data_IF_284023784512
#
_entry.id   IF_284023784512
#
_cell.length_a   1.000
_cell.length_b   1.000
_cell.length_c   1.000
_cell.angle_alpha   90.00
_cell.angle_beta   90.00
_cell.angle_gamma   90.00
#
_symmetry.space_group_name_H-M   'P 1'
#
loop_
_entity.id
_entity.type
_entity.pdbx_description
1 polymer ?
#
# COMPACT_ATOMS: atom_id res chain seq x y z
N UNK A 1 -37.63 14.01 -33.34
CA UNK A 1 -36.53 14.15 -33.63
C UNK A 1 -35.91 14.03 -32.33
N UNK A 2 -34.71 12.73 -32.80
CA UNK A 2 -33.83 12.01 -31.89
C UNK A 2 -33.09 12.77 -31.28
N UNK A 3 -32.96 13.39 -29.53
CA UNK A 3 -32.03 14.26 -28.88
C UNK A 3 -31.27 13.24 -28.79
N UNK A 4 -29.53 13.55 -29.31
CA UNK A 4 -28.37 12.89 -28.97
C UNK A 4 -28.08 13.58 -27.44
N UNK A 5 -28.02 12.37 -26.59
CA UNK A 5 -27.59 12.33 -25.39
C UNK A 5 -26.12 12.50 -25.20
N UNK A 6 -26.24 13.67 -24.73
CA UNK A 6 -24.39 14.16 -24.04
C UNK A 6 -23.61 12.97 -23.74
N UNK A 7 -22.43 12.86 -24.42
CA UNK A 7 -21.69 11.19 -24.06
C UNK A 7 -20.55 12.15 -23.10
N UNK A 8 -20.62 11.60 -21.85
CA UNK A 8 -20.22 12.28 -20.91
C UNK A 8 -18.78 11.62 -20.77
N UNK A 9 -17.84 11.75 -19.54
CA UNK A 9 -16.33 11.48 -20.07
C UNK A 9 -16.11 10.36 -19.96
N UNK A 10 -16.62 9.34 -19.34
CA UNK A 10 -16.80 7.76 -19.58
C UNK A 10 -16.97 7.18 -21.16
N UNK A 11 -17.72 7.93 -21.55
CA UNK A 11 -18.04 7.42 -23.28
C UNK A 11 -17.22 7.48 -23.82
N UNK A 12 -16.17 8.48 -23.98
CA UNK A 12 -14.68 8.70 -24.88
C UNK A 12 -13.58 7.89 -24.62
N UNK A 13 -13.20 6.96 -26.17
CA UNK A 13 -12.45 6.44 -25.94
C UNK A 13 -11.38 6.23 -25.63
N UNK A 14 -10.73 5.29 -24.64
CA UNK A 14 -9.43 5.62 -23.24
C UNK A 14 -8.16 6.43 -23.88
N UNK A 15 -7.52 5.87 -25.57
CA UNK A 15 -6.49 6.12 -26.42
C UNK A 15 -6.94 7.27 -27.04
N UNK A 16 -5.56 8.17 -27.45
CA UNK A 16 -5.61 8.65 -28.47
C UNK A 16 -4.91 8.13 -29.66
N UNK A 17 -5.23 8.83 -30.71
CA UNK A 17 -4.88 8.03 -32.23
C UNK A 17 -3.70 9.12 -32.20
N UNK A 18 -1.99 8.78 -32.40
CA UNK A 18 -0.82 9.55 -32.95
C UNK A 18 -0.49 9.61 -34.19
N UNK A 19 -0.19 11.02 -35.11
CA UNK A 19 0.12 10.64 -36.39
C UNK A 19 1.01 9.55 -37.00
N UNK A 20 1.85 9.27 -36.00
CA UNK A 20 2.72 7.82 -36.42
C UNK A 20 1.79 6.92 -36.68
N UNK A 21 0.24 6.44 -36.85
CA UNK A 21 -0.68 5.37 -37.27
C UNK A 21 -0.84 4.68 -36.13
N UNK A 22 -0.71 4.95 -34.65
CA UNK A 22 -1.07 4.11 -33.60
C UNK A 22 -1.64 4.75 -32.42
N UNK A 23 -2.24 4.08 -31.94
CA UNK A 23 -3.31 4.10 -30.63
C UNK A 23 -2.40 4.14 -29.63
N UNK A 24 -1.87 5.29 -28.44
CA UNK A 24 -1.49 6.02 -27.18
C UNK A 24 -1.92 6.33 -26.03
N UNK A 25 -1.41 6.19 -25.43
CA UNK A 25 -1.49 7.10 -24.08
C UNK A 25 -0.73 7.76 -23.41
N UNK A 26 -0.82 8.75 -22.47
CA UNK A 26 0.34 9.25 -21.82
C UNK A 26 0.10 9.08 -20.67
N UNK A 27 1.21 8.50 -20.03
CA UNK A 27 1.03 8.01 -18.97
C UNK A 27 2.45 8.39 -17.47
N UNK A 28 2.22 8.72 -16.63
CA UNK A 28 3.85 9.23 -16.10
C UNK A 28 4.68 10.05 -16.87
N UNK A 29 4.02 10.65 -17.57
CA UNK A 29 5.15 11.59 -18.52
C UNK A 29 5.49 10.85 -19.76
N UNK A 30 5.36 9.36 -19.87
CA UNK A 30 5.75 9.13 -21.17
C UNK A 30 4.85 8.51 -21.96
N UNK A 31 4.86 8.42 -23.16
CA UNK A 31 3.78 8.18 -24.32
C UNK A 31 4.14 6.50 -24.38
N UNK A 32 3.36 5.98 -24.09
CA UNK A 32 3.04 4.47 -24.81
C UNK A 32 2.02 3.90 -25.39
N UNK A 33 2.80 3.56 -26.80
CA UNK A 33 2.02 3.15 -28.04
C UNK A 33 1.30 1.54 -27.60
N UNK A 34 0.45 1.46 -28.17
CA UNK A 34 -0.78 -0.06 -28.24
C UNK A 34 -0.86 -0.68 -29.95
N UNK A 35 -0.66 -0.20 -30.63
CA UNK A 35 -1.14 -0.77 -31.93
C UNK A 35 -1.63 0.39 -33.00
N UNK A 36 -2.15 0.00 -34.40
CA UNK A 36 -2.73 0.49 -34.99
C UNK A 36 -4.42 0.10 -35.06
N UNK A 37 -4.44 -0.96 -34.80
CA UNK A 37 -6.26 -1.48 -34.36
C UNK A 37 -6.62 -0.80 -33.12
N UNK A 38 -7.89 -0.47 -33.48
CA UNK A 38 -9.14 0.11 -32.24
C UNK A 38 -8.86 -0.56 -31.02
N UNK A 39 -9.04 -2.02 -31.45
CA UNK A 39 -10.07 -3.12 -30.27
C UNK A 39 -8.89 -3.78 -29.62
N UNK A 40 -7.88 -4.11 -30.78
CA UNK A 40 -6.51 -4.48 -29.92
C UNK A 40 -5.65 -3.50 -29.43
N UNK A 41 -5.72 -2.63 -29.24
CA UNK A 41 -5.15 -1.14 -28.55
C UNK A 41 -5.64 -0.85 -27.10
N UNK A 42 -7.20 -1.17 -27.46
CA UNK A 42 -8.05 -0.79 -26.17
C UNK A 42 -7.57 -2.17 -25.15
N UNK A 43 -7.84 -3.86 -25.85
CA UNK A 43 -7.37 -4.77 -24.96
C UNK A 43 -5.90 -4.74 -24.23
N UNK A 44 -4.89 -4.00 -25.25
CA UNK A 44 -3.41 -4.24 -24.80
C UNK A 44 -2.85 -3.26 -23.53
N UNK A 45 -3.90 -2.23 -23.70
CA UNK A 45 -4.30 -0.81 -22.77
C UNK A 45 -4.88 -1.36 -21.96
N UNK A 46 -6.18 -2.13 -21.81
CA UNK A 46 -6.52 -2.71 -20.39
C UNK A 46 -5.58 -3.88 -19.43
N UNK A 47 -4.79 -4.64 -20.59
CA UNK A 47 -4.07 -5.43 -19.81
C UNK A 47 -2.65 -4.88 -19.03
N UNK A 48 -2.30 -3.43 -19.70
CA UNK A 48 -1.18 -2.88 -19.63
C UNK A 48 -1.31 -1.92 -18.58
N UNK A 49 -2.46 -1.48 -18.36
CA UNK A 49 -3.19 -0.30 -16.93
C UNK A 49 -2.81 -0.49 -15.89
N UNK A 50 -2.70 -2.01 -15.52
CA UNK A 50 -2.84 -2.00 -13.94
C UNK A 50 -1.16 -1.93 -13.99
N UNK A 51 -0.20 -2.37 -14.98
CA UNK A 51 0.72 -2.14 -14.53
C UNK A 51 1.47 -0.61 -14.97
N UNK A 52 0.99 -0.48 -15.54
CA UNK A 52 1.50 1.28 -16.12
C UNK A 52 1.01 2.45 -15.37
N UNK A 53 0.04 2.49 -14.80
CA UNK A 53 -0.91 3.41 -14.03
C UNK A 53 -0.25 3.19 -12.38
N UNK A 54 0.16 1.99 -12.16
CA UNK A 54 0.63 2.11 -11.05
C UNK A 54 0.20 0.96 -9.85
N UNK A 55 -0.22 0.04 -10.52
CA UNK A 55 -0.15 -1.59 -9.48
C UNK A 55 1.22 -1.87 -9.61
N UNK A 56 2.18 -1.14 -9.14
CA UNK A 56 3.50 -2.18 -8.72
C UNK A 56 3.28 -2.51 -7.48
N UNK A 57 2.47 -4.16 -8.19
CA UNK A 57 2.50 -5.01 -7.53
C UNK A 57 4.05 -5.98 -7.89
N UNK A 58 4.77 -5.27 -6.65
CA UNK A 58 6.39 -6.16 -6.55
C UNK A 58 6.37 -7.93 -6.72
N UNK A 59 5.49 -8.11 -7.02
CA UNK A 59 5.01 -9.64 -7.63
C UNK A 59 6.50 -10.15 -8.15
N UNK A 60 7.83 -9.68 -8.65
CA UNK A 60 9.08 -9.51 -8.57
C UNK A 60 9.18 -10.24 -7.21
N UNK A 61 9.05 -11.84 -7.58
CA UNK A 61 9.24 -12.49 -6.59
C UNK A 61 8.37 -12.18 -4.75
N UNK A 62 7.47 -12.86 -4.40
CA UNK A 62 7.18 -12.70 -3.06
C UNK A 62 8.67 -13.10 -2.35
N UNK A 63 9.02 -12.01 -1.79
CA UNK A 63 10.21 -12.35 -0.85
C UNK A 63 10.02 -13.16 0.65
N UNK A 64 9.95 -14.30 -0.18
CA UNK A 64 9.80 -15.52 1.39
C UNK A 64 10.80 -15.72 2.26
N UNK A 65 10.77 -15.52 3.38
CA UNK A 65 11.68 -15.12 4.23
C UNK A 65 12.25 -13.36 4.79
N UNK A 66 13.19 -14.04 5.36
CA UNK A 66 14.02 -12.87 6.20
C UNK A 66 14.04 -11.70 5.56
N UNK A 67 14.06 -11.57 4.09
CA UNK A 67 14.58 -10.23 3.32
C UNK A 67 13.98 -9.59 2.96
N UNK A 68 12.23 -9.41 3.44
CA UNK A 68 11.32 -8.16 3.46
C UNK A 68 11.88 -6.77 4.20
N UNK A 69 11.14 -6.24 3.40
CA UNK A 69 11.52 -4.71 3.75
C UNK A 69 10.16 -4.92 4.74
N UNK A 70 10.42 -3.13 5.44
CA UNK A 70 9.27 -2.87 6.11
C UNK A 70 7.42 -2.21 5.21
N UNK A 71 7.98 -1.52 4.14
CA UNK A 71 7.05 -1.17 3.44
C UNK A 71 6.11 -2.57 2.59
N UNK A 72 6.87 -4.13 2.32
CA UNK A 72 6.62 -5.04 1.93
C UNK A 72 5.67 -5.23 2.66
N UNK A 73 6.22 -5.58 4.22
CA UNK A 73 5.16 -6.10 5.41
C UNK A 73 3.91 -5.34 5.35
N UNK A 74 4.23 -4.16 5.84
CA UNK A 74 2.81 -3.29 5.81
C UNK A 74 2.07 -3.10 4.96
N UNK A 75 2.13 -3.29 3.30
CA UNK A 75 1.71 -3.16 2.19
C UNK A 75 0.61 -4.69 1.93
N UNK A 76 1.21 -5.81 2.56
CA UNK A 76 0.49 -6.80 2.28
C UNK A 76 -0.25 -7.25 3.87
N UNK A 77 -0.23 -6.32 4.79
CA UNK A 77 -0.95 -6.19 6.37
C UNK A 77 -2.23 -5.32 5.75
N UNK A 78 -1.87 -4.14 4.94
CA UNK A 78 -3.16 -3.10 4.36
C UNK A 78 -4.03 -3.45 3.76
N UNK A 79 -3.53 -4.69 2.63
CA UNK A 79 -4.01 -5.27 1.88
C UNK A 79 -5.06 -6.43 2.56
N UNK A 80 -4.85 -7.35 3.54
CA UNK A 80 -5.61 -7.63 4.19
C UNK A 80 -6.51 -7.82 5.14
N UNK A 81 -6.06 -6.25 5.52
CA UNK A 81 -6.85 -5.21 6.66
C UNK A 81 -8.12 -4.84 5.53
N UNK A 82 -8.06 -4.66 4.28
CA UNK A 82 -8.95 -4.08 3.38
C UNK A 82 -9.69 -5.09 3.29
N UNK A 83 -9.35 -6.67 2.88
CA UNK A 83 -10.23 -7.64 3.05
C UNK A 83 -11.20 -7.76 4.13
N UNK A 84 -10.86 -7.40 5.29
CA UNK A 84 -11.65 -7.58 5.96
C UNK A 84 -12.52 -6.51 6.31
N UNK A 85 -12.30 -5.13 5.80
CA UNK A 85 -13.13 -3.93 5.87
C UNK A 85 -13.76 -4.22 4.64
N UNK A 86 -14.06 -5.18 3.92
CA UNK A 86 -15.35 -5.59 2.58
C UNK A 86 -16.02 -6.14 2.98
N UNK A 87 -15.29 -7.32 3.94
CA UNK A 87 -16.42 -8.16 4.71
C UNK A 87 -17.28 -7.50 5.97
N UNK A 88 -17.18 -6.40 6.08
CA UNK A 88 -17.82 -5.76 7.74
C UNK A 88 -17.13 -6.23 8.42
N UNK A 89 -16.00 -6.90 8.90
CA UNK A 89 -15.09 -7.02 9.99
C UNK A 89 -14.66 -6.24 10.85
N UNK A 90 -14.52 -5.19 10.19
CA UNK A 90 -13.55 -3.68 10.26
C UNK A 90 -14.15 -2.83 9.75
N UNK A 91 -14.19 -1.63 10.23
CA UNK A 91 -14.68 -0.29 10.25
C UNK A 91 -13.49 0.44 9.94
N UNK A 92 -14.20 1.09 8.65
CA UNK A 92 -13.53 2.39 7.86
C UNK A 92 -12.58 3.35 9.04
N UNK A 93 -12.71 3.70 9.63
CA UNK A 93 -12.19 4.47 10.49
C UNK A 93 -11.12 3.35 11.23
N UNK A 94 -11.09 2.38 11.60
CA UNK A 94 -9.84 1.67 11.49
C UNK A 94 -9.14 1.13 10.98
N UNK A 95 -9.89 1.06 9.94
CA UNK A 95 -8.86 1.05 8.87
C UNK A 95 -7.96 2.48 8.51
N UNK A 96 -7.76 3.51 8.31
CA UNK A 96 -8.05 4.93 8.12
C UNK A 96 -6.16 4.62 9.16
N UNK A 97 -6.95 4.64 10.82
CA UNK A 97 -6.08 4.66 11.60
C UNK A 97 -4.99 3.66 11.18
N UNK A 98 -5.32 2.19 11.09
CA UNK A 98 -4.06 1.46 10.55
C UNK A 98 -3.27 1.80 9.54
N UNK A 99 -3.45 2.93 8.11
CA UNK A 99 -2.69 3.59 7.37
C UNK A 99 -1.90 4.28 8.40
N UNK A 100 -2.81 5.07 8.37
CA UNK A 100 -1.50 6.04 9.45
C UNK A 100 -0.60 5.83 10.04
N UNK A 101 -0.87 5.44 10.70
CA UNK A 101 -0.19 4.60 12.09
C UNK A 101 1.15 3.88 11.23
N UNK A 102 0.44 3.03 10.13
CA UNK A 102 1.68 2.82 9.64
C UNK A 102 2.56 3.02 8.65
N UNK A 103 2.21 4.36 8.06
CA UNK A 103 3.21 5.37 7.37
C UNK A 103 3.69 6.41 8.29
N UNK A 104 3.50 6.34 9.82
CA UNK A 104 4.59 6.57 10.39
C UNK A 104 5.57 6.05 11.24
N UNK A 105 5.26 5.11 11.19
CA UNK A 105 6.27 4.31 11.28
C UNK A 105 7.00 3.74 10.19
N UNK A 106 6.60 3.64 8.85
CA UNK A 106 7.65 3.84 7.36
C UNK A 106 8.25 5.14 7.57
N UNK A 107 7.92 6.10 7.79
CA UNK A 107 8.77 7.47 7.65
C UNK A 107 9.54 7.69 9.22
N UNK A 108 9.59 7.23 9.97
CA UNK A 108 10.32 6.87 10.98
C UNK A 108 11.47 6.00 10.54
N UNK A 109 11.06 4.86 10.90
CA UNK A 109 12.29 3.40 10.57
C UNK A 109 13.05 3.76 9.03
N UNK A 110 12.08 3.88 8.04
CA UNK A 110 11.99 3.33 6.81
C UNK A 110 11.49 2.81 6.22
N UNK A 111 10.97 3.05 4.60
CA UNK A 111 10.12 2.57 4.25
C UNK A 111 11.04 0.88 3.51
N UNK A 112 12.15 1.04 2.91
CA UNK A 112 13.07 -0.17 2.62
C UNK A 112 13.96 -0.75 3.87
N UNK A 113 13.59 0.03 4.79
CA UNK A 113 14.52 -0.59 5.99
C UNK A 113 13.90 -2.31 6.37
N UNK A 114 15.13 -3.40 5.77
CA UNK A 114 14.73 -4.97 6.20
C UNK A 114 14.62 -4.93 7.66
N UNK A 115 13.59 -6.09 7.87
CA UNK A 115 12.67 -6.34 9.30
C UNK A 115 14.35 -6.89 9.93
N UNK A 116 14.68 -7.76 9.54
CA UNK A 116 15.86 -8.29 10.01
C UNK A 116 16.58 -7.56 10.71
N UNK A 117 16.74 -5.90 9.85
CA UNK A 117 17.70 -4.76 10.94
C UNK A 117 16.94 -4.01 11.55
N UNK A 118 15.57 -4.10 12.29
CA UNK A 118 14.77 -3.44 12.61
C UNK A 118 15.39 -4.12 14.20
N UNK A 119 15.89 -3.41 14.84
CA UNK A 119 16.76 -3.40 15.95
C UNK A 119 15.37 -3.14 17.36
N UNK A 120 15.75 -3.71 18.46
CA UNK A 120 15.03 -3.09 19.77
C UNK A 120 14.89 -1.67 19.63
N UNK A 121 16.40 -0.91 19.52
CA UNK A 121 16.50 0.47 19.86
C UNK A 121 15.79 1.24 18.95
N UNK A 122 15.15 0.89 17.59
CA UNK A 122 14.65 1.65 16.88
C UNK A 122 13.52 1.47 17.03
N UNK A 123 12.59 0.15 17.82
CA UNK A 123 11.32 0.67 18.00
C UNK A 123 10.88 1.41 19.70
N UNK A 124 12.19 1.34 20.45
CA UNK A 124 12.12 2.17 21.27
C UNK A 124 12.29 3.87 21.09
N UNK A 125 13.36 3.94 20.46
CA UNK A 125 13.58 5.35 19.42
C UNK A 125 11.54 5.78 19.12
N UNK A 126 11.07 4.99 18.31
CA UNK A 126 9.70 5.36 17.79
C UNK A 126 8.67 5.27 18.84
N UNK A 127 8.68 4.64 20.14
CA UNK A 127 8.19 4.97 21.17
C UNK A 127 8.00 5.98 21.63
N UNK A 128 9.40 6.32 22.02
CA UNK A 128 10.16 7.96 22.35
C UNK A 128 9.23 8.94 21.21
N UNK A 129 9.19 8.77 20.40
CA UNK A 129 8.98 9.92 18.91
C UNK A 129 7.48 9.83 19.26
N UNK A 130 6.79 8.88 19.36
CA UNK A 130 4.99 8.98 19.91
C UNK A 130 4.83 9.64 20.66
N UNK A 131 5.72 9.18 22.29
CA UNK A 131 5.40 9.99 23.56
C UNK A 131 5.90 11.64 23.20
N UNK A 132 6.52 11.95 22.53
CA UNK A 132 6.68 13.79 22.40
C UNK A 132 6.22 14.07 21.35
N UNK A 133 5.42 13.36 20.53
CA UNK A 133 4.29 13.86 19.36
C UNK A 133 2.71 13.70 19.91
N UNK A 134 2.38 13.00 20.73
CA UNK A 134 0.91 12.48 21.41
C UNK A 134 1.05 13.25 22.69
N UNK A 135 0.19 14.43 23.33
CA UNK A 135 -0.53 14.42 24.31
C UNK A 135 -1.03 13.53 24.95
N UNK A 136 -2.05 12.72 23.68
CA UNK A 136 -3.09 11.12 24.19
C UNK A 136 -2.22 10.62 24.67
N UNK A 137 -2.07 9.83 26.11
CA UNK A 137 -1.99 8.16 26.19
C UNK A 137 -2.63 7.06 24.97
N UNK A 138 -3.76 7.60 24.79
CA UNK A 138 -4.73 6.18 23.97
C UNK A 138 -4.25 6.73 22.97
N UNK A 139 -3.58 7.64 21.82
CA UNK A 139 -3.08 7.86 20.83
C UNK A 139 -2.26 6.84 20.55
N UNK A 140 -0.99 7.25 21.12
CA UNK A 140 0.04 6.67 21.39
C UNK A 140 0.01 4.85 21.36
N UNK A 141 -0.70 4.48 22.18
CA UNK A 141 -0.88 3.25 22.97
C UNK A 141 -2.18 2.54 21.35
N UNK A 142 -2.47 3.34 20.78
CA UNK A 142 -2.89 2.88 19.23
C UNK A 142 -2.04 2.13 18.49
N UNK A 143 -1.09 3.70 18.31
CA UNK A 143 0.20 3.74 17.13
C UNK A 143 0.50 2.18 17.58
N UNK A 144 1.32 1.69 19.01
CA UNK A 144 1.92 0.80 18.97
C UNK A 144 1.36 -0.32 18.72
N UNK A 145 0.16 -0.19 19.12
CA UNK A 145 -0.66 -1.53 19.16
C UNK A 145 -1.28 -2.26 17.71
N UNK A 146 -1.69 -0.97 17.07
CA UNK A 146 -1.27 -1.62 15.51
C UNK A 146 0.03 -2.08 14.77
N UNK A 147 1.02 -1.75 15.35
CA UNK A 147 2.64 -2.29 15.17
C UNK A 147 2.56 -3.66 15.54
N UNK A 148 2.54 -3.82 16.79
CA UNK A 148 2.38 -5.15 17.35
C UNK A 148 1.57 -5.96 16.63
N UNK A 149 0.51 -5.34 16.53
CA UNK A 149 -0.45 -6.39 15.72
C UNK A 149 -0.15 -7.18 14.16
N UNK A 150 0.53 -5.95 13.69
CA UNK A 150 1.15 -6.61 12.27
C UNK A 150 1.71 -7.50 12.27
N UNK A 151 3.01 -7.05 13.15
CA UNK A 151 3.88 -8.19 13.37
C UNK A 151 3.87 -9.59 13.53
N UNK A 152 2.65 -9.63 14.84
CA UNK A 152 2.27 -11.13 15.43
C UNK A 152 0.96 -11.14 14.38
N UNK A 153 0.79 -10.86 13.63
CA UNK A 153 0.07 -11.56 12.51
C UNK A 153 0.93 -12.32 11.18
N UNK A 154 1.53 -11.48 10.76
CA UNK A 154 3.06 -11.28 9.55
C UNK A 154 3.70 -12.82 10.27
N UNK A 155 4.14 -13.19 11.57
CA UNK A 155 4.69 -14.34 12.28
C UNK A 155 3.87 -15.15 12.17
N UNK A 156 2.12 -14.98 12.83
CA UNK A 156 0.95 -16.30 12.71
C UNK A 156 0.79 -16.50 11.16
N UNK A 157 1.22 -16.21 10.35
CA UNK A 157 0.42 -16.78 8.65
C UNK A 157 1.52 -16.58 7.83
N UNK A 158 2.91 -16.49 8.50
CA UNK A 158 4.32 -17.28 8.02
C UNK A 158 4.92 -16.04 7.43
N UNK A 159 4.53 -15.03 7.08
CA UNK A 159 5.48 -13.96 5.69
C UNK A 159 6.28 -13.64 6.42
N UNK A 160 6.39 -13.89 7.63
CA UNK A 160 7.89 -13.48 8.25
C UNK A 160 8.26 -14.48 9.70
N UNK A 161 9.48 -14.99 9.09
CA UNK A 161 9.88 -16.57 9.92
C UNK A 161 10.61 -15.39 11.36
N UNK A 162 10.88 -14.19 11.34
CA UNK A 162 11.33 -13.94 12.47
C UNK A 162 10.55 -12.59 12.56
N UNK A 163 10.29 -11.87 14.76
CA UNK A 163 9.92 -10.28 13.69
C UNK A 163 10.71 -9.62 14.94
N UNK A 164 11.09 -8.21 14.99
CA UNK A 164 11.99 -7.72 15.96
C UNK A 164 11.57 -8.19 17.13
N UNK A 165 12.30 -7.81 18.38
CA UNK A 165 11.52 -8.05 19.66
C UNK A 165 10.31 -6.72 20.21
N UNK A 166 9.19 -6.97 19.86
CA UNK A 166 8.45 -5.76 19.68
C UNK A 166 7.42 -5.87 21.17
N UNK A 167 8.24 -6.91 21.85
CA UNK A 167 7.59 -7.06 23.66
C UNK A 167 8.40 -5.74 24.62
N UNK A 168 9.51 -5.71 24.09
CA UNK A 168 10.60 -4.70 24.89
C UNK A 168 9.84 -2.93 24.73
N UNK A 169 8.67 -2.77 23.54
CA UNK A 169 7.72 -2.09 23.74
C UNK A 169 6.52 -2.05 23.99
N UNK A 170 6.66 -1.53 25.41
CA UNK A 170 5.67 -1.89 26.43
C UNK A 170 4.20 -0.31 25.97
N UNK A 171 3.18 -0.74 26.06
CA UNK A 171 2.04 0.34 26.08
C UNK A 171 2.09 1.13 27.51
N UNK A 172 1.63 2.97 27.45
CA UNK A 172 2.09 3.54 28.51
C UNK A 172 0.74 3.49 29.35
N UNK A 173 1.43 3.58 30.89
CA UNK A 173 -0.03 3.12 31.65
C UNK A 173 -0.56 4.53 31.60
N UNK A 174 -1.26 5.40 31.80
CA UNK A 174 -2.36 6.36 31.85
C UNK A 174 -2.63 7.27 33.24
#
# INVERSE_FOLDING_TARGET
MKTLKRKTRSDKFPLTFHPTGQYCKKIKGKIYYFGSNKKEALQRYLDQATYLHGCQNNLRQKPKGNNMTLKQVCDIYLKYQYSKLQANDLTARHHNDQIDSLNKLMAFIGQNRRIKSISTLDLQNYKRKLQKSYGSVYRMNLHISIMKTMFHWARKNEILNNIPNIDAVSRVEA
#
